data_IF_557689057086
#
_entry.id   IF_557689057086
#
_cell.length_a   1.000
_cell.length_b   1.000
_cell.length_c   1.000
_cell.angle_alpha   90.00
_cell.angle_beta   90.00
_cell.angle_gamma   90.00
#
_symmetry.space_group_name_H-M   'P 1'
#
loop_
_entity.id
_entity.type
_entity.pdbx_description
1 polymer ?
#
# COMPACT_ATOMS: atom_id res chain seq x y z
N UNK A 1 0.95 19.49 -13.02
CA UNK A 1 0.34 19.91 -11.37
C UNK A 1 -1.00 19.28 -11.65
N UNK A 2 -2.02 18.53 -10.51
CA UNK A 2 -3.30 18.17 -10.38
C UNK A 2 -4.25 18.45 -9.07
N UNK A 3 -5.42 18.68 -9.33
CA UNK A 3 -6.27 19.36 -8.56
C UNK A 3 -6.68 18.00 -8.02
N UNK A 4 -6.94 17.38 -6.65
CA UNK A 4 -7.59 16.80 -5.31
C UNK A 4 -8.55 17.65 -4.73
N UNK A 5 -9.99 17.95 -6.02
CA UNK A 5 -11.09 19.10 -5.47
C UNK A 5 -10.34 20.37 -5.13
N UNK A 6 -10.68 20.79 -3.93
CA UNK A 6 -9.73 22.26 -3.35
C UNK A 6 -8.30 21.69 -3.11
N UNK A 7 -7.68 20.85 -3.35
CA UNK A 7 -6.43 20.37 -2.58
C UNK A 7 -5.29 20.38 -3.82
N UNK A 8 -4.61 21.24 -4.39
CA UNK A 8 -3.07 20.61 -5.19
C UNK A 8 -2.13 19.69 -4.44
N UNK A 9 -2.09 19.14 -5.71
CA UNK A 9 -1.00 18.01 -5.89
C UNK A 9 -0.25 18.26 -6.75
N UNK A 10 1.18 18.13 -6.39
CA UNK A 10 2.05 17.69 -7.21
C UNK A 10 2.73 15.96 -7.90
N UNK A 11 2.77 15.97 -8.84
CA UNK A 11 3.07 14.63 -9.55
C UNK A 11 4.88 14.61 -9.64
N UNK A 12 5.44 14.10 -9.08
CA UNK A 12 6.60 13.42 -9.17
C UNK A 12 6.89 12.61 -9.75
N UNK A 13 8.12 13.34 -10.86
CA UNK A 13 8.53 12.10 -12.09
C UNK A 13 9.59 11.85 -11.72
N UNK A 14 10.74 12.22 -11.24
CA UNK A 14 12.24 11.81 -10.86
C UNK A 14 11.92 10.53 -9.37
N UNK A 15 12.40 9.80 -10.12
CA UNK A 15 12.51 8.15 -9.15
C UNK A 15 12.80 8.75 -8.01
N UNK A 16 14.42 9.93 -7.71
CA UNK A 16 14.72 9.82 -6.90
C UNK A 16 14.24 10.54 -5.63
N UNK A 17 13.90 11.59 -6.07
CA UNK A 17 12.16 12.54 -5.18
C UNK A 17 11.24 11.50 -4.74
N UNK A 18 10.90 10.53 -5.43
CA UNK A 18 9.91 9.74 -5.32
C UNK A 18 10.06 8.88 -4.14
N UNK A 19 11.78 8.27 -4.40
CA UNK A 19 12.11 7.32 -3.00
C UNK A 19 11.94 8.35 -1.72
N UNK A 20 12.56 10.10 -1.47
CA UNK A 20 12.85 9.87 -0.58
C UNK A 20 11.57 10.40 0.12
N UNK A 21 10.46 10.66 -0.60
CA UNK A 21 9.05 10.92 0.18
C UNK A 21 8.53 9.66 0.74
N UNK A 22 8.56 8.69 -0.10
CA UNK A 22 8.34 7.09 0.12
C UNK A 22 8.82 6.52 1.07
N UNK A 23 10.39 6.79 1.36
CA UNK A 23 11.24 6.48 2.49
C UNK A 23 10.82 6.59 3.87
N UNK A 24 10.57 8.43 3.84
CA UNK A 24 9.62 8.69 4.86
C UNK A 24 10.43 8.94 5.81
N UNK A 25 11.98 9.02 5.46
CA UNK A 25 13.36 9.13 6.54
C UNK A 25 13.40 9.92 8.04
N UNK A 26 12.96 11.15 7.56
CA UNK A 26 12.55 11.95 8.38
C UNK A 26 11.21 12.27 8.86
N UNK A 27 10.12 11.43 8.43
CA UNK A 27 8.78 11.33 9.75
C UNK A 27 8.18 12.63 8.56
N UNK A 28 8.52 13.67 8.12
CA UNK A 28 7.76 14.62 7.49
C UNK A 28 6.39 14.61 6.46
N UNK A 29 6.37 13.16 5.91
CA UNK A 29 5.47 12.30 5.09
C UNK A 29 4.33 12.17 5.61
N UNK A 30 3.29 12.18 5.94
CA UNK A 30 2.40 11.53 6.16
C UNK A 30 1.62 10.55 5.42
N UNK A 31 0.75 9.97 5.50
CA UNK A 31 0.12 8.93 4.59
C UNK A 31 -0.96 9.82 4.18
N UNK A 32 -1.64 9.80 2.86
CA UNK A 32 -2.69 10.50 2.44
C UNK A 32 -3.89 9.97 3.61
N UNK A 33 -4.81 10.61 3.65
CA UNK A 33 -5.94 10.56 4.71
C UNK A 33 -7.22 9.38 3.50
N UNK A 34 -7.25 8.07 3.37
CA UNK A 34 -8.17 7.88 2.90
C UNK A 34 -9.48 8.51 2.88
N UNK A 35 -10.09 8.68 1.57
CA UNK A 35 -11.31 9.56 1.89
C UNK A 35 -12.32 8.71 2.32
N UNK A 36 -13.07 8.80 3.29
CA UNK A 36 -14.12 7.90 4.53
C UNK A 36 -15.16 7.29 3.62
N UNK A 37 -15.19 7.50 2.05
CA UNK A 37 -16.25 6.31 1.27
C UNK A 37 -15.35 5.14 1.19
N UNK A 38 -14.16 5.48 0.98
CA UNK A 38 -12.98 4.38 0.83
C UNK A 38 -12.58 3.38 2.11
N UNK A 39 -12.28 4.30 3.07
CA UNK A 39 -12.53 3.70 4.51
C UNK A 39 -13.60 2.74 5.13
N UNK A 40 -15.01 3.33 4.29
CA UNK A 40 -15.74 2.33 4.92
C UNK A 40 -16.04 1.06 3.62
N UNK A 41 -15.47 0.87 2.83
CA UNK A 41 -15.36 0.05 1.62
C UNK A 41 -13.97 -1.23 2.06
N UNK A 42 -13.12 -0.69 2.69
CA UNK A 42 -11.69 -1.28 3.07
C UNK A 42 -11.57 -2.15 4.56
N UNK A 43 -12.52 -1.37 4.94
CA UNK A 43 -12.70 -1.73 6.66
C UNK A 43 -11.43 -0.63 6.84
N UNK A 44 -11.02 -0.73 8.48
CA UNK A 44 -9.98 -0.86 9.17
C UNK A 44 -8.73 -1.77 8.52
N UNK A 45 -8.11 -1.50 7.63
CA UNK A 45 -6.84 -2.62 7.28
C UNK A 45 -5.87 -2.13 7.36
N UNK A 46 -5.04 -3.00 6.93
CA UNK A 46 -3.13 -2.42 7.10
C UNK A 46 -3.00 -0.90 6.19
N UNK A 47 -3.52 -0.29 5.51
CA UNK A 47 -3.80 0.58 4.84
C UNK A 47 -4.25 1.80 6.01
N UNK A 48 -5.13 1.64 6.89
CA UNK A 48 -5.69 2.79 7.56
C UNK A 48 -5.06 2.72 9.11
N UNK A 49 -4.21 1.36 9.49
CA UNK A 49 -2.94 1.61 10.23
C UNK A 49 -1.75 2.55 10.49
N UNK A 50 -1.22 2.84 11.23
CA UNK A 50 0.11 3.64 11.65
C UNK A 50 0.58 3.19 13.01
N UNK A 51 2.15 3.34 12.77
CA UNK A 51 2.55 3.00 13.84
C UNK A 51 2.79 1.60 14.24
N UNK A 52 3.37 0.97 15.46
CA UNK A 52 2.79 -0.24 15.71
C UNK A 52 2.35 -1.23 15.33
N UNK A 53 0.60 -0.81 15.26
CA UNK A 53 -0.48 -1.63 14.86
C UNK A 53 -0.11 -1.87 12.87
N UNK A 54 0.48 -0.85 12.52
CA UNK A 54 0.82 -1.78 11.02
C UNK A 54 1.94 -2.29 11.08
N UNK A 55 2.79 -2.13 12.00
CA UNK A 55 3.96 -3.18 11.63
C UNK A 55 3.90 -4.39 12.20
N UNK A 56 2.62 -4.84 13.47
CA UNK A 56 2.31 -5.77 13.63
C UNK A 56 1.40 -6.92 12.49
N UNK A 57 0.71 -5.76 12.01
CA UNK A 57 -0.26 -6.61 10.90
C UNK A 57 0.48 -6.37 9.64
N UNK A 58 1.69 -5.98 9.19
CA UNK A 58 2.53 -5.93 8.10
C UNK A 58 3.23 -7.50 8.40
N UNK A 59 4.13 -7.40 9.59
CA UNK A 59 4.55 -8.55 9.71
C UNK A 59 4.04 -9.94 9.47
N UNK A 60 2.31 -10.43 10.21
CA UNK A 60 1.61 -11.00 9.86
C UNK A 60 1.26 -11.95 8.08
N UNK A 61 1.07 -10.21 7.91
CA UNK A 61 0.58 -10.60 6.17
C UNK A 61 2.26 -11.05 4.98
N UNK A 62 2.79 -10.14 5.51
CA UNK A 62 4.47 -10.56 5.22
C UNK A 62 4.47 -11.95 5.15
N UNK A 63 4.33 -12.81 6.36
CA UNK A 63 4.41 -14.06 6.16
C UNK A 63 3.86 -14.83 5.31
N UNK A 64 2.76 -14.68 5.08
CA UNK A 64 1.69 -15.29 3.73
C UNK A 64 1.99 -14.78 2.47
N UNK A 65 2.68 -13.89 2.00
CA UNK A 65 3.52 -13.60 1.08
C UNK A 65 5.10 -14.29 0.91
N UNK A 66 5.16 -15.00 1.01
CA UNK A 66 6.81 -16.01 0.97
C UNK A 66 6.75 -16.21 -0.23
N UNK A 67 7.74 -16.28 -0.77
CA UNK A 67 8.21 -16.69 -2.40
C UNK A 67 7.42 -18.25 -2.43
N UNK A 68 7.26 -19.15 -1.21
CA UNK A 68 6.79 -20.74 -1.14
C UNK A 68 5.06 -20.63 -1.56
N UNK A 69 4.52 -19.98 -0.87
CA UNK A 69 3.23 -19.68 -0.87
C UNK A 69 3.03 -18.90 -2.16
N UNK A 70 3.39 -17.87 -2.73
CA UNK A 70 3.42 -17.33 -4.15
C UNK A 70 2.93 -17.88 -5.22
N UNK A 71 4.34 -18.94 -5.75
CA UNK A 71 4.61 -20.17 -6.28
C UNK A 71 2.96 -21.23 -6.03
N UNK A 72 2.71 -21.32 -5.00
CA UNK A 72 1.21 -22.05 -4.87
C UNK A 72 0.54 -21.03 -5.25
N UNK A 73 -0.07 -20.44 -5.26
CA UNK A 73 -0.89 -19.32 -5.32
C UNK A 73 -0.79 -19.10 -6.96
N UNK A 74 0.24 -18.78 -7.79
CA UNK A 74 0.40 -18.65 -9.01
C UNK A 74 0.01 -19.95 -9.46
N UNK A 75 0.66 -21.36 -9.57
CA UNK A 75 0.44 -22.42 -9.93
C UNK A 75 -1.11 -22.71 -10.16
N UNK A 76 -1.92 -22.49 -8.79
CA UNK A 76 -3.07 -22.34 -8.84
C UNK A 76 -4.24 -21.81 -9.88
N UNK A 77 -3.51 -20.41 -10.09
CA UNK A 77 -4.34 -19.46 -11.32
C UNK A 77 -3.91 -19.86 -12.39
N UNK A 78 -2.89 -20.68 -13.03
CA UNK A 78 -2.53 -21.22 -14.22
C UNK A 78 -3.45 -22.20 -14.13
N UNK A 79 -3.89 -23.16 -13.30
CA UNK A 79 -4.28 -24.60 -13.36
C UNK A 79 -6.18 -23.88 -13.55
N UNK A 80 -6.69 -23.12 -13.15
CA UNK A 80 -7.91 -22.42 -13.09
C UNK A 80 -8.27 -21.57 -14.74
N UNK A 81 -7.29 -21.32 -15.13
CA UNK A 81 -7.03 -20.51 -16.54
C UNK A 81 -6.76 -21.54 -17.83
N UNK A 82 -6.23 -22.69 -17.30
CA UNK A 82 -6.33 -23.60 -18.50
C UNK A 82 -7.84 -24.71 -18.63
N UNK A 83 -8.84 -24.63 -18.22
CA UNK A 83 -10.12 -25.17 -17.87
C UNK A 83 -10.81 -24.32 -17.73
#
# INVERSE_FOLDING_TARGET
MIWIGPTPGVILHDPQLVREVLSNKFGHFKKPDLPSKFMKLIGQGLSSHEGEKWAVHRKIINHAFLLEKLKVTYEQFNYSDNY
#
